data_IF_316411739281
#
_entry.id   IF_316411739281
#
_cell.length_a   1.000
_cell.length_b   1.000
_cell.length_c   1.000
_cell.angle_alpha   90.00
_cell.angle_beta   90.00
_cell.angle_gamma   90.00
#
_symmetry.space_group_name_H-M   'P 1'
#
loop_
_entity.id
_entity.type
_entity.pdbx_description
1 polymer ?
#
# COMPACT_ATOMS: atom_id res chain seq x y z
N UNK A 1 -9.06 12.71 2.44
CA UNK A 1 -8.05 12.29 3.41
C UNK A 1 -7.88 12.54 4.78
N UNK A 2 -8.76 11.28 5.42
CA UNK A 2 -8.96 11.18 7.03
C UNK A 2 -7.44 10.57 7.55
N UNK A 3 -7.44 10.89 9.02
CA UNK A 3 -6.55 10.00 9.85
C UNK A 3 -7.30 9.31 11.17
N UNK A 4 -7.04 8.34 11.36
CA UNK A 4 -7.57 7.40 12.73
C UNK A 4 -7.02 7.03 13.36
N UNK A 5 -7.00 6.68 14.37
CA UNK A 5 -6.43 5.90 15.52
C UNK A 5 -7.04 4.16 15.04
N UNK A 6 -6.41 3.40 16.03
CA UNK A 6 -6.90 2.07 16.20
C UNK A 6 -7.98 2.10 16.92
N UNK A 7 -8.11 2.59 17.69
CA UNK A 7 -9.14 2.74 18.82
C UNK A 7 -10.40 3.13 18.13
N UNK A 8 -10.75 4.25 17.05
CA UNK A 8 -11.52 4.67 16.57
C UNK A 8 -12.27 3.82 15.70
N UNK A 9 -11.83 3.01 15.25
CA UNK A 9 -12.97 1.24 14.59
C UNK A 9 -13.42 0.72 15.50
N UNK A 10 -13.80 0.64 16.50
CA UNK A 10 -14.39 0.31 17.09
C UNK A 10 -16.18 1.50 17.06
N UNK A 11 -15.64 2.75 17.42
CA UNK A 11 -16.14 3.75 17.79
C UNK A 11 -16.75 4.22 16.69
N UNK A 12 -16.49 3.93 15.22
CA UNK A 12 -16.74 4.80 13.95
C UNK A 12 -16.26 4.31 12.63
N UNK A 13 -17.08 2.69 12.56
CA UNK A 13 -16.59 1.34 11.40
C UNK A 13 -17.20 2.08 10.11
N UNK A 14 -17.52 3.27 10.26
CA UNK A 14 -17.87 3.21 8.99
C UNK A 14 -16.72 3.52 8.30
N UNK A 15 -15.55 4.35 8.69
CA UNK A 15 -14.52 4.64 7.90
C UNK A 15 -13.77 3.72 7.80
N UNK A 16 -13.92 1.87 7.59
CA UNK A 16 -13.56 1.25 7.02
C UNK A 16 -14.55 0.26 6.53
N UNK A 17 -15.62 0.32 6.61
CA UNK A 17 -16.52 -0.71 5.84
C UNK A 17 -17.32 0.08 4.63
N UNK A 18 -16.95 0.97 4.45
CA UNK A 18 -17.77 2.47 3.36
C UNK A 18 -16.70 3.94 3.31
N UNK A 19 -15.64 3.45 3.69
CA UNK A 19 -14.58 4.21 3.07
C UNK A 19 -14.91 5.37 1.84
N UNK A 20 -15.11 6.52 2.11
CA UNK A 20 -15.69 7.97 0.91
C UNK A 20 -14.26 8.36 0.57
N UNK A 21 -13.14 8.24 1.43
CA UNK A 21 -11.91 9.15 1.30
C UNK A 21 -10.85 8.17 1.68
N UNK A 22 -9.69 7.98 1.63
CA UNK A 22 -8.22 7.72 1.79
C UNK A 22 -8.03 7.58 3.70
N UNK A 23 -8.32 6.80 4.20
CA UNK A 23 -8.17 6.49 5.28
C UNK A 23 -6.87 6.17 6.22
N UNK A 24 -5.85 6.87 7.06
CA UNK A 24 -4.84 6.47 7.60
C UNK A 24 -4.99 6.07 8.95
N UNK A 25 -4.53 4.50 9.33
CA UNK A 25 -4.74 4.15 10.24
C UNK A 25 -3.87 4.43 11.46
N UNK A 26 -3.44 5.08 12.50
CA UNK A 26 -2.30 5.42 13.45
C UNK A 26 -2.82 4.69 14.59
N UNK A 27 -1.23 4.06 14.69
CA UNK A 27 -1.13 3.82 15.88
C UNK A 27 -1.44 4.92 17.78
N UNK A 28 -2.46 4.77 18.09
CA UNK A 28 -2.24 6.21 19.13
C UNK A 28 -1.19 6.16 20.12
N UNK A 29 -0.41 5.17 20.25
CA UNK A 29 0.78 5.25 21.33
C UNK A 29 2.27 6.00 20.53
N UNK A 30 2.48 5.48 19.12
CA UNK A 30 3.72 5.63 18.51
C UNK A 30 3.30 6.49 17.48
N UNK A 31 1.80 6.67 17.37
CA UNK A 31 2.14 8.27 16.39
C UNK A 31 2.22 7.50 14.90
N UNK A 32 2.72 5.98 14.70
CA UNK A 32 3.10 6.06 12.99
C UNK A 32 1.55 5.24 12.45
N UNK A 33 1.77 5.58 11.45
CA UNK A 33 0.56 4.60 10.27
C UNK A 33 1.18 3.76 10.20
N UNK A 34 0.29 2.81 10.63
CA UNK A 34 0.13 1.31 10.39
C UNK A 34 -0.64 0.33 9.38
N UNK A 35 -1.48 1.36 8.63
CA UNK A 35 -2.36 1.14 7.67
C UNK A 35 -3.13 2.12 7.22
N UNK A 36 -3.09 1.59 5.34
CA UNK A 36 -4.19 2.75 5.02
C UNK A 36 -5.31 2.11 4.65
N UNK A 37 -6.43 2.75 4.32
CA UNK A 37 -7.75 2.36 4.15
C UNK A 37 -8.19 3.08 2.73
N UNK A 38 -8.68 2.15 1.47
CA UNK A 38 -8.71 3.18 0.24
C UNK A 38 -10.41 2.90 -0.51
N UNK A 39 -10.72 3.61 -0.74
CA UNK A 39 -12.04 3.50 -1.43
C UNK A 39 -11.97 2.33 -2.53
N UNK A 40 -13.14 1.42 -2.32
CA UNK A 40 -12.77 0.44 -3.67
C UNK A 40 -12.74 0.53 -4.79
N UNK A 41 -13.85 1.73 -5.66
CA UNK A 41 -13.49 2.37 -6.39
C UNK A 41 -11.84 2.96 -7.07
N UNK A 42 -11.14 3.27 -5.82
CA UNK A 42 -9.79 3.69 -5.94
C UNK A 42 -8.85 2.22 -6.14
N UNK A 43 -9.14 1.62 -4.93
CA UNK A 43 -8.03 0.49 -5.41
C UNK A 43 -8.19 -0.65 -7.04
N UNK A 44 -9.81 -0.47 -7.31
CA UNK A 44 -9.78 -1.00 -8.82
C UNK A 44 -9.25 -0.19 -9.49
N UNK A 45 -8.36 0.88 -9.55
CA UNK A 45 -7.71 1.98 -10.20
C UNK A 45 -6.48 2.18 -9.96
N UNK A 46 -5.93 1.42 -8.90
CA UNK A 46 -4.38 1.70 -8.52
C UNK A 46 -4.44 0.16 -8.49
N UNK A 47 -4.91 -0.63 -8.53
CA UNK A 47 -4.38 -2.52 -8.19
C UNK A 47 -3.33 -3.11 -9.06
N UNK A 48 -3.53 -2.54 -10.54
CA UNK A 48 -2.25 -3.44 -11.18
C UNK A 48 -0.75 -2.12 -11.01
N UNK A 49 -0.92 -1.17 -10.29
CA UNK A 49 0.11 -0.62 -9.73
C UNK A 49 0.77 -1.06 -8.27
N UNK A 50 -0.74 -1.60 -7.70
CA UNK A 50 0.05 -2.29 -6.03
C UNK A 50 0.51 -3.55 -6.51
N UNK A 51 -0.11 -4.34 -7.65
CA UNK A 51 0.60 -5.69 -7.66
C UNK A 51 1.63 -5.91 -8.23
N UNK A 52 2.15 -4.66 -8.88
CA UNK A 52 3.79 -4.78 -9.63
C UNK A 52 4.60 -4.10 -8.52
N UNK A 53 4.23 -3.41 -7.36
CA UNK A 53 5.49 -3.01 -6.37
C UNK A 53 5.09 -4.11 -5.52
N UNK A 54 4.51 -5.24 -5.07
CA UNK A 54 4.75 -5.74 -4.39
C UNK A 54 4.77 -7.06 -4.86
N UNK A 55 5.02 -7.48 -6.26
CA UNK A 55 5.63 -8.23 -7.11
C UNK A 55 7.76 -7.70 -7.34
N UNK A 56 7.74 -6.29 -7.53
CA UNK A 56 9.43 -6.46 -6.72
C UNK A 56 9.69 -6.49 -5.36
N UNK A 57 8.80 -6.14 -4.59
CA UNK A 57 9.43 -5.92 -3.33
C UNK A 57 9.08 -7.77 -2.81
N UNK A 58 8.55 -8.55 -3.18
CA UNK A 58 8.69 -9.69 -2.97
C UNK A 58 10.00 -10.16 -3.55
N UNK A 59 10.54 -10.35 -5.04
CA UNK A 59 11.58 -10.69 -5.31
C UNK A 59 12.87 -9.78 -4.79
N UNK A 60 12.97 -8.59 -4.23
CA UNK A 60 13.77 -7.63 -3.13
C UNK A 60 14.49 -8.71 -1.93
N UNK A 61 13.50 -9.22 -1.34
CA UNK A 61 13.37 -10.22 -0.41
C UNK A 61 13.72 -11.56 -0.69
N UNK A 62 13.20 -12.19 -1.82
CA UNK A 62 13.45 -13.11 -1.90
C UNK A 62 14.71 -13.61 -2.76
N UNK A 63 15.18 -12.88 -3.64
CA UNK A 63 16.51 -13.10 -4.57
C UNK A 63 17.73 -12.48 -3.64
N UNK A 64 18.78 -12.99 -4.04
CA UNK A 64 20.26 -12.34 -3.82
C UNK A 64 20.35 -10.95 -4.07
N UNK A 65 21.13 -10.22 -3.53
CA UNK A 65 21.15 -8.82 -4.19
C UNK A 65 21.34 -9.02 -5.95
N UNK A 66 22.31 -10.17 -6.01
CA UNK A 66 23.01 -9.92 -7.35
C UNK A 66 21.95 -10.62 -8.52
N UNK A 67 21.53 -11.43 -7.81
CA UNK A 67 20.39 -11.82 -8.93
C UNK A 67 18.60 -10.90 -8.86
N UNK A 68 18.87 -9.85 -7.58
CA UNK A 68 17.83 -8.74 -7.70
C UNK A 68 17.98 -7.95 -8.96
N UNK A 69 19.47 -7.36 -8.53
CA UNK A 69 19.95 -6.63 -9.80
C UNK A 69 19.70 -7.14 -11.45
N UNK A 70 20.34 -8.22 -11.58
CA UNK A 70 19.87 -8.85 -12.76
C UNK A 70 18.52 -8.93 -12.73
N UNK A 71 17.58 -9.20 -11.96
CA UNK A 71 15.96 -9.25 -12.35
C UNK A 71 15.47 -7.90 -12.60
N UNK A 72 16.48 -6.98 -12.19
CA UNK A 72 15.48 -5.39 -12.82
C UNK A 72 16.03 -5.11 -13.90
N UNK A 73 17.13 -5.74 -14.51
CA UNK A 73 17.39 -5.53 -15.82
C UNK A 73 16.83 -6.22 -16.62
N UNK A 74 16.34 -7.32 -16.64
CA UNK A 74 15.00 -7.77 -17.36
C UNK A 74 14.08 -7.59 -17.26
N UNK A 75 13.07 -7.38 -16.64
CA UNK A 75 12.42 -6.64 -16.02
C UNK A 75 12.55 -5.25 -16.42
N UNK A 76 11.29 -4.76 -17.97
CA UNK A 76 11.15 -3.58 -18.14
C UNK A 76 10.69 -2.90 -17.22
N UNK A 77 11.07 -2.29 -16.45
CA UNK A 77 10.55 -1.27 -15.25
C UNK A 77 9.63 -0.08 -15.67
N UNK A 78 8.83 -0.27 -16.21
CA UNK A 78 7.37 0.97 -16.66
C UNK A 78 7.53 2.56 -15.75
N UNK A 79 8.51 2.13 -14.66
CA UNK A 79 8.79 3.77 -14.20
C UNK A 79 9.00 4.66 -14.79
N UNK A 80 9.65 4.31 -15.87
CA UNK A 80 9.42 5.75 -16.88
C UNK A 80 8.50 6.43 -17.31
N UNK A 81 7.45 6.35 -17.02
CA UNK A 81 6.15 6.91 -17.76
C UNK A 81 6.39 8.39 -17.44
N UNK A 82 7.31 9.25 -18.00
CA UNK A 82 7.03 10.98 -18.01
C UNK A 82 5.89 11.16 -17.90
#
# INVERSE_FOLDING_TARGET
MLIINSSDFIKKPSYITRPEDITFVQDAKKQLVKSVVIPYELYKNLQEVIEDELYIMRNAKALSKQAYDEFLEIEEIVEDLK
#
